data_IF_813797558222
#
_entry.id   IF_813797558222
#
_cell.length_a   1.000
_cell.length_b   1.000
_cell.length_c   1.000
_cell.angle_alpha   90.00
_cell.angle_beta   90.00
_cell.angle_gamma   90.00
#
_symmetry.space_group_name_H-M   'P 1'
#
loop_
_entity.id
_entity.type
_entity.pdbx_description
1 polymer ?
#
# COMPACT_ATOMS: atom_id res chain seq x y z
N UNK A 1 -7.88 9.07 15.99
CA UNK A 1 -8.94 8.37 14.81
C UNK A 1 -7.60 7.92 13.63
N UNK A 2 -7.40 6.99 12.55
CA UNK A 2 -6.86 6.99 11.39
C UNK A 2 -8.04 7.00 10.76
N UNK A 3 -7.90 7.94 9.54
CA UNK A 3 -8.68 8.43 8.52
C UNK A 3 -7.99 7.75 7.22
N UNK A 4 -9.46 6.46 6.91
CA UNK A 4 -9.14 5.66 5.86
C UNK A 4 -9.48 6.82 4.51
N UNK A 5 -8.50 6.56 3.18
CA UNK A 5 -8.47 7.44 2.42
C UNK A 5 -8.55 6.68 0.72
N UNK A 6 -8.72 6.48 -0.21
CA UNK A 6 -8.80 6.08 -1.44
C UNK A 6 -7.36 7.11 -2.27
N UNK A 7 -5.91 6.35 -2.07
CA UNK A 7 -4.95 7.55 -2.82
C UNK A 7 -4.51 6.45 -4.45
N UNK A 8 -4.09 7.24 -5.34
CA UNK A 8 -3.59 6.70 -6.55
C UNK A 8 -2.37 6.23 -6.19
N UNK A 9 -2.08 4.78 -6.94
CA UNK A 9 -1.33 3.69 -6.43
C UNK A 9 0.19 4.75 -7.00
N UNK A 10 0.22 5.41 -8.45
CA UNK A 10 1.18 6.28 -8.56
C UNK A 10 1.62 7.65 -7.88
N UNK A 11 1.05 7.85 -6.56
CA UNK A 11 1.15 9.07 -6.06
C UNK A 11 2.20 7.97 -4.51
N UNK A 12 2.00 6.90 -4.65
CA UNK A 12 2.83 6.11 -3.67
C UNK A 12 4.20 5.43 -3.57
N UNK A 13 4.97 6.15 -3.20
CA UNK A 13 6.59 5.99 -3.31
C UNK A 13 6.64 4.63 -2.59
N UNK A 14 7.59 3.91 -2.84
CA UNK A 14 7.86 2.59 -2.23
C UNK A 14 9.61 2.92 -1.59
N UNK A 15 10.12 3.09 -0.58
CA UNK A 15 11.52 2.99 0.11
C UNK A 15 12.23 1.90 -0.68
N UNK A 16 13.39 2.36 -1.12
CA UNK A 16 14.16 0.90 -2.07
C UNK A 16 14.16 -0.38 -0.75
N UNK A 17 14.30 0.06 0.32
CA UNK A 17 14.58 -1.26 1.84
C UNK A 17 13.67 -1.92 1.60
N UNK A 18 12.30 -1.08 1.65
CA UNK A 18 11.45 -1.83 1.17
C UNK A 18 10.71 -2.67 0.09
N UNK A 19 11.22 -2.61 -0.93
CA UNK A 19 11.50 -3.09 -2.10
C UNK A 19 11.85 -4.41 -1.60
N UNK A 20 13.75 -4.62 -1.00
CA UNK A 20 13.81 -6.26 -0.82
C UNK A 20 13.48 -6.90 -0.22
N UNK A 21 11.96 -6.49 0.55
CA UNK A 21 11.52 -7.46 1.46
C UNK A 21 10.18 -7.85 0.67
N UNK A 22 9.85 -7.61 -0.36
CA UNK A 22 9.31 -7.91 -1.59
C UNK A 22 8.87 -10.03 -1.68
N UNK A 23 8.15 -10.58 -1.27
CA UNK A 23 8.07 -11.74 -1.48
C UNK A 23 6.51 -12.34 -2.32
N UNK A 24 7.11 -12.29 -3.69
CA UNK A 24 6.20 -12.73 -4.63
C UNK A 24 4.85 -13.84 -4.59
N UNK A 25 5.18 -14.76 -3.61
CA UNK A 25 4.05 -15.85 -3.08
C UNK A 25 3.48 -15.43 -2.43
N UNK A 26 3.48 -14.39 -1.63
CA UNK A 26 2.37 -13.48 -1.02
C UNK A 26 1.71 -12.83 -1.46
N UNK A 27 2.48 -11.61 -2.58
CA UNK A 27 1.35 -10.71 -3.29
C UNK A 27 0.80 -11.96 -4.36
N UNK A 28 0.88 -12.99 -4.85
CA UNK A 28 0.15 -13.75 -5.35
C UNK A 28 -0.74 -14.15 -4.26
N UNK A 29 -1.22 -14.53 -3.36
CA UNK A 29 -1.65 -14.74 -2.22
C UNK A 29 -2.68 -13.97 -1.89
N UNK A 30 -2.18 -12.57 -1.84
CA UNK A 30 -2.68 -11.57 -1.61
C UNK A 30 -3.47 -10.58 -2.49
N UNK A 31 -3.69 -11.22 -4.00
CA UNK A 31 -4.02 -11.06 -5.25
C UNK A 31 -5.40 -11.82 -5.23
N UNK A 32 -5.22 -12.91 -4.72
CA UNK A 32 -6.21 -13.97 -5.16
C UNK A 32 -7.29 -13.16 -3.55
N UNK A 33 -6.82 -13.17 -2.63
CA UNK A 33 -7.52 -12.81 -1.40
C UNK A 33 -8.78 -11.45 -1.63
N UNK A 34 -7.82 -10.55 -2.34
CA UNK A 34 -8.73 -9.14 -2.90
C UNK A 34 -9.60 -9.07 -3.48
N UNK A 35 -8.97 -10.53 -4.88
CA UNK A 35 -9.96 -10.84 -6.18
C UNK A 35 -11.44 -11.06 -5.38
N UNK A 36 -11.18 -12.31 -4.11
CA UNK A 36 -12.55 -12.97 -3.76
C UNK A 36 -13.63 -11.74 -2.60
N UNK A 37 -12.62 -11.27 -2.00
CA UNK A 37 -13.31 -10.57 -0.66
C UNK A 37 -12.70 -8.70 -0.80
N UNK A 38 -12.13 -8.17 -1.87
CA UNK A 38 -12.04 -7.08 -1.79
C UNK A 38 -10.50 -6.81 -0.76
N UNK A 39 -10.06 -5.80 -0.82
CA UNK A 39 -9.51 -4.95 0.17
C UNK A 39 -9.68 -4.90 1.43
N UNK A 40 -9.87 -5.81 2.68
CA UNK A 40 -10.05 -5.39 4.03
C UNK A 40 -9.34 -4.24 4.32
N UNK A 41 -7.47 -4.55 4.64
CA UNK A 41 -6.96 -4.10 5.28
C UNK A 41 -6.18 -3.07 4.42
N UNK A 42 -6.57 -1.49 4.90
CA UNK A 42 -5.73 -0.79 4.00
C UNK A 42 -4.56 -0.39 4.00
N UNK A 43 -3.37 0.14 3.10
CA UNK A 43 -2.32 0.17 3.32
C UNK A 43 -1.95 1.44 4.38
N UNK A 44 -0.42 1.33 5.31
CA UNK A 44 -0.50 2.45 5.61
C UNK A 44 0.35 3.46 4.80
N UNK A 45 0.45 4.78 5.16
CA UNK A 45 1.30 5.59 4.46
C UNK A 45 1.43 7.14 5.20
N UNK A 46 2.52 7.65 4.69
CA UNK A 46 2.83 9.57 5.48
C UNK A 46 2.96 10.15 4.49
N UNK A 47 2.63 11.27 4.24
CA UNK A 47 2.45 12.33 3.35
C UNK A 47 3.79 12.90 3.53
N UNK A 48 4.31 13.35 2.22
CA UNK A 48 5.43 13.76 1.66
C UNK A 48 5.50 14.48 0.57
N UNK A 49 4.94 15.77 0.87
CA UNK A 49 4.81 16.86 -0.16
C UNK A 49 3.41 16.13 -1.02
N UNK A 50 3.76 16.50 -1.97
CA UNK A 50 2.54 16.28 -2.97
C UNK A 50 2.29 14.20 -3.40
N UNK A 51 3.27 13.67 -2.74
CA UNK A 51 3.07 11.95 -2.60
C UNK A 51 3.04 11.62 -1.38
N UNK A 52 3.07 9.90 -1.77
CA UNK A 52 3.26 9.47 -0.16
C UNK A 52 3.85 8.21 0.01
N UNK A 53 4.71 8.24 1.18
CA UNK A 53 5.98 7.24 0.95
C UNK A 53 5.15 6.09 1.91
N UNK A 54 5.35 4.60 1.17
CA UNK A 54 4.59 3.56 1.49
C UNK A 54 5.20 3.52 3.31
N UNK A 55 4.42 3.38 4.39
CA UNK A 55 4.69 2.85 5.81
C UNK A 55 4.73 1.43 5.72
N UNK A 56 3.54 1.07 5.57
CA UNK A 56 3.34 -0.59 5.65
C UNK A 56 2.28 -1.11 4.55
N UNK A 57 2.21 -2.39 4.39
CA UNK A 57 1.60 -3.47 3.28
C UNK A 57 2.26 -3.22 2.07
N UNK A 58 2.92 -3.42 1.85
CA UNK A 58 3.65 -3.93 0.64
C UNK A 58 3.51 -4.56 -0.39
N UNK A 59 2.83 -5.71 -0.04
CA UNK A 59 2.57 -6.99 -0.81
C UNK A 59 1.29 -6.90 -1.16
N UNK A 60 0.41 -5.95 -0.36
CA UNK A 60 -1.23 -5.06 -1.10
C UNK A 60 -1.00 -4.29 -1.97
N UNK A 61 0.05 -3.29 -1.66
CA UNK A 61 0.17 -2.56 -2.48
C UNK A 61 0.40 -3.06 -4.56
N UNK A 62 1.42 -4.11 -4.12
CA UNK A 62 2.22 -4.96 -5.25
C UNK A 62 1.20 -5.95 -5.58
N UNK A 63 -0.09 -6.47 -5.14
CA UNK A 63 -1.08 -7.20 -5.30
C UNK A 63 -2.04 -6.50 -5.85
N UNK A 64 -2.60 -5.20 -5.55
CA UNK A 64 -3.44 -3.81 -6.64
C UNK A 64 -2.59 -3.74 -7.93
N UNK A 65 -1.59 -3.63 -7.92
CA UNK A 65 -0.64 -3.18 -9.05
C UNK A 65 -0.69 -4.40 -10.04
N UNK A 66 -0.64 -5.72 -9.56
CA UNK A 66 -0.69 -6.82 -10.17
C UNK A 66 -2.23 -6.85 -11.21
N UNK A 67 -2.95 -6.69 -10.42
CA UNK A 67 -4.71 -6.58 -10.10
C UNK A 67 -5.07 -5.46 -11.22
N UNK A 68 -4.16 -4.89 -11.90
CA UNK A 68 -4.33 -3.44 -12.79
C UNK A 68 -5.49 -2.50 -12.13
N UNK A 69 -4.93 -2.18 -10.72
CA UNK A 69 -5.81 -1.35 -9.62
C UNK A 69 -5.18 -0.08 -9.95
N UNK A 70 -5.89 1.04 -10.10
CA UNK A 70 -5.34 2.36 -10.07
C UNK A 70 -5.14 3.46 -8.57
N UNK A 71 -6.20 2.64 -8.26
CA UNK A 71 -6.50 3.33 -6.88
C UNK A 71 -6.55 2.20 -5.47
N UNK A 72 -6.29 2.57 -4.18
CA UNK A 72 -5.65 1.90 -3.19
C UNK A 72 -6.54 2.55 -1.90
N UNK A 73 -7.17 1.70 -0.87
CA UNK A 73 -7.76 2.32 0.30
C UNK A 73 -6.32 2.49 1.10
N UNK A 74 -5.87 3.22 1.94
CA UNK A 74 -4.68 3.91 2.72
C UNK A 74 -5.04 4.74 3.96
N UNK A 75 -4.35 4.12 5.00
CA UNK A 75 -4.76 5.38 6.14
C UNK A 75 -3.44 6.17 6.06
N UNK A 76 -3.53 7.61 6.62
CA UNK A 76 -2.42 8.28 7.37
C UNK A 76 -1.83 8.37 8.68
N UNK A 77 -0.40 7.64 8.34
CA UNK A 77 -0.13 7.71 9.52
C UNK A 77 1.02 9.49 9.86
N UNK A 78 1.15 9.52 10.79
CA UNK A 78 1.88 10.59 10.91
C UNK A 78 3.27 10.20 11.25
N UNK A 79 4.65 10.88 10.43
CA UNK A 79 6.22 10.50 10.62
C UNK A 79 6.30 10.29 12.14
N UNK A 80 6.73 9.39 12.41
CA UNK A 80 7.15 8.75 13.19
C UNK A 80 8.76 10.46 13.65
N UNK A 81 8.55 11.24 14.46
CA UNK A 81 9.61 12.10 15.22
C UNK A 81 10.71 11.02 15.30
N UNK A 82 11.50 10.90 15.08
CA UNK A 82 12.97 10.46 15.49
C UNK A 82 13.53 11.62 16.69
#
# INVERSE_FOLDING_TARGET
MMKKQTLAIQDIYVPVQRRQTLDPKKVEAVAESIMEKGQDVPILVRPDGKRFVLVEGLHRLEACKALGETTIPAYLVQARKH
#
